data_IF_361451912793
#
_entry.id   IF_361451912793
#
_cell.length_a   1.000
_cell.length_b   1.000
_cell.length_c   1.000
_cell.angle_alpha   90.00
_cell.angle_beta   90.00
_cell.angle_gamma   90.00
#
_symmetry.space_group_name_H-M   'P 1'
#
loop_
_entity.id
_entity.type
_entity.pdbx_description
1 polymer ?
#
# COMPACT_ATOMS: atom_id res chain seq x y z
N UNK A 1 3.16 6.88 -1.67
CA UNK A 1 3.53 5.36 -2.20
C UNK A 1 4.63 5.05 -1.64
N UNK A 2 4.86 3.95 -1.41
CA UNK A 2 6.27 2.92 -1.11
C UNK A 2 6.93 2.91 -2.72
N UNK A 3 8.78 3.66 -2.30
CA UNK A 3 9.25 3.02 -3.46
C UNK A 3 10.36 2.39 -3.13
N UNK A 4 10.54 1.40 -3.91
CA UNK A 4 11.64 0.69 -3.84
C UNK A 4 13.13 1.53 -4.57
N UNK A 5 13.62 1.97 -4.42
CA UNK A 5 14.97 2.65 -5.29
C UNK A 5 16.24 1.86 -4.71
N UNK A 6 16.90 1.12 -5.10
CA UNK A 6 18.41 1.18 -4.98
C UNK A 6 18.70 -0.07 -2.99
N UNK A 7 18.34 -0.89 -2.62
CA UNK A 7 18.60 -1.85 -1.53
C UNK A 7 17.64 -0.80 -0.57
N UNK A 8 17.08 -0.52 -0.75
CA UNK A 8 16.26 0.11 0.04
C UNK A 8 14.76 0.58 -0.21
N UNK A 9 13.95 0.01 0.84
CA UNK A 9 12.41 0.77 0.60
C UNK A 9 12.39 1.65 1.47
N UNK A 10 11.29 2.64 1.01
CA UNK A 10 10.99 4.27 1.27
C UNK A 10 9.54 4.10 1.49
N UNK A 11 8.92 4.78 2.80
CA UNK A 11 7.40 4.80 2.82
C UNK A 11 7.81 6.83 3.08
N UNK A 12 6.57 7.41 2.34
CA UNK A 12 6.29 9.02 2.06
C UNK A 12 5.16 8.58 2.67
N UNK A 13 4.33 9.49 3.60
CA UNK A 13 3.13 10.06 4.58
C UNK A 13 2.87 11.36 4.40
N UNK A 14 1.65 12.28 3.66
CA UNK A 14 1.59 13.01 4.09
C UNK A 14 1.12 13.07 5.87
N UNK A 15 1.56 13.92 6.59
CA UNK A 15 1.21 13.77 8.04
C UNK A 15 0.97 15.24 8.65
N UNK A 16 0.42 16.25 7.96
CA UNK A 16 0.41 17.66 7.95
C UNK A 16 -0.51 18.10 8.85
N UNK A 17 -1.44 17.38 8.83
CA UNK A 17 -2.67 17.56 10.22
C UNK A 17 -2.19 17.26 11.63
N UNK A 18 -1.08 16.80 12.01
CA UNK A 18 -0.70 16.29 13.08
C UNK A 18 0.53 16.59 13.81
N UNK A 19 0.59 16.99 14.77
CA UNK A 19 1.82 17.39 15.51
C UNK A 19 2.90 15.95 15.41
N UNK A 20 3.95 16.47 15.73
CA UNK A 20 5.18 15.62 15.88
C UNK A 20 5.16 14.76 17.23
N UNK A 21 4.56 15.08 18.51
CA UNK A 21 4.37 14.28 19.46
C UNK A 21 2.89 13.30 19.34
N UNK A 22 2.37 13.75 18.63
CA UNK A 22 0.86 12.71 18.36
C UNK A 22 1.09 11.63 17.35
N UNK A 23 2.18 11.65 16.68
CA UNK A 23 2.60 10.53 15.80
C UNK A 23 3.44 9.46 16.61
N UNK A 24 2.92 7.92 15.99
CA UNK A 24 3.98 6.99 16.32
C UNK A 24 4.14 5.75 15.30
N UNK A 25 5.52 5.58 15.24
CA UNK A 25 6.05 4.51 14.28
C UNK A 25 6.05 3.23 15.22
N UNK A 26 5.84 2.16 14.91
CA UNK A 26 6.00 0.81 15.40
C UNK A 26 6.21 -0.54 14.56
N UNK A 27 6.76 -1.21 14.73
CA UNK A 27 7.41 -2.41 14.01
C UNK A 27 7.29 -3.45 15.27
N UNK A 28 6.37 -4.17 14.29
CA UNK A 28 5.97 -5.80 14.94
C UNK A 28 6.24 -7.07 13.84
N UNK A 29 7.18 -7.42 13.85
CA UNK A 29 7.38 -8.62 12.99
C UNK A 29 7.92 -7.71 11.40
N UNK A 30 6.97 -8.25 10.78
CA UNK A 30 7.15 -7.53 9.28
C UNK A 30 6.33 -6.61 9.01
N UNK A 31 5.53 -6.02 10.00
CA UNK A 31 4.76 -5.11 10.16
C UNK A 31 5.24 -3.63 10.46
N UNK A 32 5.32 -2.63 9.24
CA UNK A 32 5.00 -0.90 9.94
C UNK A 32 4.27 -0.75 10.14
N UNK A 33 3.69 -0.04 11.36
CA UNK A 33 2.51 0.32 11.74
C UNK A 33 2.77 1.99 12.08
N UNK A 34 2.48 2.77 11.25
CA UNK A 34 2.65 4.73 11.31
C UNK A 34 1.08 4.39 11.90
N UNK A 35 0.90 5.32 12.99
CA UNK A 35 -0.54 5.80 13.80
C UNK A 35 0.09 7.41 14.20
N UNK A 36 -1.43 7.86 14.25
CA UNK A 36 -1.41 9.49 14.40
C UNK A 36 -2.51 9.58 15.24
N UNK A 37 -2.73 10.15 16.36
CA UNK A 37 -3.96 10.58 17.32
C UNK A 37 -3.63 12.15 17.66
N UNK A 38 -4.32 12.66 17.09
CA UNK A 38 -4.35 13.93 17.56
C UNK A 38 -5.99 13.98 18.89
N UNK A 39 -5.98 14.07 19.50
CA UNK A 39 -7.01 14.12 20.94
C UNK A 39 -7.80 15.75 20.31
N UNK A 40 -9.50 15.19 20.81
CA UNK A 40 -10.27 16.44 20.98
C UNK A 40 -9.42 17.81 21.26
N UNK A 41 -9.09 18.92 20.36
CA UNK A 41 -8.81 20.31 20.33
C UNK A 41 -9.51 21.29 20.00
N UNK A 42 -9.83 22.57 20.62
CA UNK A 42 -10.60 23.49 20.40
C UNK A 42 -9.87 24.53 19.05
N UNK A 43 -10.32 24.10 17.91
CA UNK A 43 -9.70 24.53 16.45
C UNK A 43 -11.04 25.42 15.69
N UNK A 44 -10.64 26.61 15.91
CA UNK A 44 -11.78 27.33 14.62
C UNK A 44 -12.97 27.47 14.84
N UNK A 45 -12.96 27.56 16.21
CA UNK A 45 -14.50 27.51 17.19
C UNK A 45 -15.56 26.47 17.06
N UNK A 46 -14.85 25.30 16.87
CA UNK A 46 -15.58 23.79 17.55
C UNK A 46 -14.67 23.04 18.21
N UNK A 47 -14.55 21.70 18.40
CA UNK A 47 -13.80 20.90 18.71
C UNK A 47 -13.42 18.92 17.62
N UNK A 48 -12.23 19.54 16.99
CA UNK A 48 -11.49 18.55 15.71
C UNK A 48 -10.63 17.24 16.83
N UNK A 49 -11.19 16.55 16.60
CA UNK A 49 -10.46 15.12 16.65
C UNK A 49 -9.81 14.42 15.39
N UNK A 50 -8.96 13.64 15.23
CA UNK A 50 -8.12 13.17 13.99
C UNK A 50 -7.21 11.88 14.74
N UNK A 51 -7.92 10.57 14.17
CA UNK A 51 -6.72 9.58 14.19
C UNK A 51 -6.65 8.64 12.70
N UNK A 52 -5.49 8.35 12.87
CA UNK A 52 -4.92 7.64 11.36
C UNK A 52 -4.32 6.03 11.90
N UNK A 53 -4.22 5.16 11.57
CA UNK A 53 -3.37 4.00 11.07
C UNK A 53 -3.16 3.27 9.83
N UNK A 54 -1.41 3.13 9.45
CA UNK A 54 -1.42 2.78 8.16
C UNK A 54 -0.58 1.48 8.36
N UNK A 55 -0.47 0.56 7.82
CA UNK A 55 0.32 -0.28 7.86
C UNK A 55 0.67 -0.64 6.55
N UNK A 56 2.18 -1.36 6.77
CA UNK A 56 2.79 -1.31 5.55
C UNK A 56 3.63 -2.45 5.51
N UNK A 57 3.72 -4.00 4.62
CA UNK A 57 4.77 -4.60 4.80
C UNK A 57 5.84 -4.81 4.25
N UNK A 58 6.75 -5.09 5.60
CA UNK A 58 8.24 -5.01 5.25
C UNK A 58 8.64 -6.36 4.29
N UNK A 59 9.61 -5.84 3.36
CA UNK A 59 10.08 -6.92 2.16
C UNK A 59 11.00 -7.70 3.44
N UNK A 60 11.25 -9.09 3.28
CA UNK A 60 11.91 -9.96 4.22
C UNK A 60 13.17 -9.59 4.05
N UNK A 61 13.96 -8.77 3.25
CA UNK A 61 15.27 -8.98 3.57
C UNK A 61 15.54 -6.99 4.20
N UNK A 62 14.49 -6.72 4.57
CA UNK A 62 14.50 -5.57 5.45
C UNK A 62 15.25 -5.55 6.84
N UNK A 63 15.71 -4.84 6.78
CA UNK A 63 17.24 -5.01 8.04
C UNK A 63 16.26 -4.03 9.15
N UNK A 64 15.59 -4.35 9.55
CA UNK A 64 14.53 -3.39 10.93
C UNK A 64 15.22 -2.83 12.27
N UNK A 65 16.50 -3.36 12.66
CA UNK A 65 17.14 -2.18 13.66
C UNK A 65 18.15 -1.33 12.54
N UNK A 66 17.65 -0.85 11.30
CA UNK A 66 18.11 0.00 10.57
C UNK A 66 17.21 0.96 10.58
N UNK A 67 16.22 0.92 10.59
CA UNK A 67 14.84 1.71 10.42
C UNK A 67 15.43 2.95 11.14
N UNK A 68 14.94 4.11 9.62
CA UNK A 68 14.88 5.20 10.52
C UNK A 68 13.75 6.28 9.82
N UNK A 69 13.44 7.11 10.89
CA UNK A 69 12.17 8.08 10.04
C UNK A 69 12.62 10.23 10.57
N UNK A 70 12.12 10.30 9.48
CA UNK A 70 12.52 12.26 9.37
C UNK A 70 11.27 12.27 9.02
N UNK A 71 10.70 13.22 9.91
CA UNK A 71 9.34 14.60 9.69
C UNK A 71 10.26 15.69 8.71
N UNK A 72 9.70 15.52 7.73
CA UNK A 72 10.10 17.05 6.87
C UNK A 72 9.15 18.30 7.70
N UNK A 73 9.60 19.50 7.04
CA UNK A 73 9.10 21.05 7.77
C UNK A 73 7.60 21.17 6.93
N UNK A 74 7.76 20.49 5.39
CA UNK A 74 6.23 20.48 4.65
C UNK A 74 5.42 19.27 5.50
N UNK A 75 5.56 18.74 6.39
CA UNK A 75 4.47 17.70 7.13
C UNK A 75 4.57 16.31 6.57
N UNK A 76 5.56 16.14 5.51
CA UNK A 76 5.85 14.51 5.09
C UNK A 76 7.10 13.95 5.82
N UNK A 77 6.34 12.69 6.75
CA UNK A 77 6.81 11.25 7.45
C UNK A 77 7.41 10.26 6.43
N UNK A 78 8.63 10.80 6.08
CA UNK A 78 9.36 9.54 5.81
C UNK A 78 9.95 8.47 6.58
N UNK A 79 9.88 7.14 6.20
CA UNK A 79 10.31 6.26 6.82
C UNK A 79 11.33 5.34 5.66
N UNK A 80 12.87 5.18 6.42
CA UNK A 80 13.87 4.39 5.04
C UNK A 80 14.27 3.36 5.82
N UNK A 81 14.34 1.92 5.39
CA UNK A 81 15.00 1.00 5.69
C UNK A 81 15.32 0.13 4.58
N UNK A 82 16.99 -0.32 5.06
CA UNK A 82 18.06 -0.97 4.23
C UNK A 82 17.16 -2.37 3.68
N UNK A 83 17.21 -3.02 2.86
CA UNK A 83 16.58 -4.08 2.21
C UNK A 83 17.63 -4.57 1.30
N UNK A 84 18.22 -5.55 1.76
CA UNK A 84 19.08 -6.20 -0.04
C UNK A 84 18.35 -6.66 -0.75
N UNK A 85 18.66 -6.51 -2.17
CA UNK A 85 18.37 -7.11 -3.06
C UNK A 85 18.77 -8.42 -3.77
N UNK A 86 17.16 -8.74 -3.21
CA UNK A 86 17.69 -10.59 -3.99
C UNK A 86 15.94 -10.74 -4.25
N UNK A 87 15.19 -10.35 -5.19
CA UNK A 87 14.26 -9.96 -5.49
C UNK A 87 14.27 -10.75 -6.76
N UNK A 88 15.31 -12.12 -7.23
CA UNK A 88 15.60 -12.69 -8.23
C UNK A 88 13.95 -13.20 -8.73
N UNK A 89 13.83 -12.16 -10.18
CA UNK A 89 12.18 -13.30 -10.21
C UNK A 89 12.83 -14.52 -11.32
N UNK A 90 11.78 -15.62 -10.16
CA UNK A 90 12.45 -16.68 -11.18
C UNK A 90 11.33 -16.95 -11.75
N UNK A 91 11.37 -17.00 -13.44
CA UNK A 91 10.75 -17.74 -14.65
C UNK A 91 10.13 -19.05 -14.05
N UNK A 92 9.39 -19.61 -13.75
CA UNK A 92 9.32 -20.98 -13.77
C UNK A 92 8.77 -21.68 -15.15
N UNK A 93 8.87 -22.51 -16.14
CA UNK A 93 8.51 -22.94 -16.95
C UNK A 93 7.32 -23.45 -16.51
N UNK A 94 6.61 -23.47 -17.24
CA UNK A 94 4.89 -23.99 -17.40
C UNK A 94 5.50 -25.62 -18.02
N UNK A 95 5.46 -26.59 -17.52
CA UNK A 95 5.20 -27.77 -18.22
C UNK A 95 3.37 -28.28 -18.32
N UNK A 96 3.56 -28.20 -19.36
CA UNK A 96 2.12 -28.83 -20.50
C UNK A 96 2.25 -30.08 -20.89
N UNK A 97 1.14 -31.02 -19.86
CA UNK A 97 1.13 -32.27 -20.03
C UNK A 97 0.66 -32.72 -21.40
N UNK A 98 0.75 -33.61 -22.13
CA UNK A 98 0.75 -34.41 -23.20
C UNK A 98 -0.47 -34.10 -23.75
N UNK A 99 -1.50 -34.71 -22.51
CA UNK A 99 -2.58 -34.81 -22.66
C UNK A 99 -3.64 -33.55 -22.55
N UNK A 100 -2.66 -32.21 -22.38
CA UNK A 100 -3.75 -31.03 -22.16
C UNK A 100 -4.40 -30.53 -23.60
N UNK A 101 -5.51 -30.21 -23.54
CA UNK A 101 -6.22 -29.51 -25.05
C UNK A 101 -7.01 -28.18 -24.01
N UNK A 102 -6.67 -27.24 -25.17
CA UNK A 102 -6.77 -25.82 -24.62
C UNK A 102 -8.72 -26.17 -25.06
N UNK A 103 -9.09 -25.88 -23.92
CA UNK A 103 -10.71 -25.92 -24.06
C UNK A 103 -11.20 -24.51 -24.90
N UNK A 104 -11.58 -24.42 -25.64
CA UNK A 104 -12.42 -22.88 -26.30
C UNK A 104 -13.14 -22.99 -25.01
N UNK A 105 -12.71 -21.95 -24.31
CA UNK A 105 -13.46 -20.67 -23.96
C UNK A 105 -14.75 -20.15 -24.58
N UNK A 106 -15.77 -19.78 -24.46
CA UNK A 106 -17.20 -19.01 -25.30
C UNK A 106 -17.00 -17.70 -24.43
N UNK A 107 -15.77 -17.14 -24.48
CA UNK A 107 -15.75 -15.64 -23.92
C UNK A 107 -15.40 -14.66 -25.40
N UNK A 108 -16.60 -15.27 -26.51
CA UNK A 108 -16.57 -14.08 -27.15
C UNK A 108 -17.74 -14.53 -27.74
N UNK A 109 -19.25 -14.58 -26.68
CA UNK A 109 -20.51 -14.39 -27.29
C UNK A 109 -21.25 -13.77 -26.00
N UNK A 110 -20.86 -12.30 -25.68
CA UNK A 110 -21.54 -10.87 -25.17
C UNK A 110 -22.20 -10.33 -26.15
N UNK A 111 -23.36 -11.11 -26.98
CA UNK A 111 -23.54 -10.46 -27.79
C UNK A 111 -24.35 -9.36 -26.55
N UNK A 112 -24.44 -8.16 -27.70
CA UNK A 112 -25.08 -6.89 -26.96
C UNK A 112 -25.98 -7.20 -27.56
N UNK A 113 -26.66 -7.17 -25.96
CA UNK A 113 -28.15 -7.51 -25.77
C UNK A 113 -28.86 -6.27 -26.65
N UNK A 114 -29.51 -6.40 -27.97
CA UNK A 114 -29.97 -5.93 -28.59
C UNK A 114 -30.84 -4.79 -27.84
N UNK A 115 -31.44 -3.74 -28.26
CA UNK A 115 -31.61 -2.44 -27.50
C UNK A 115 -33.32 -2.82 -27.53
N UNK A 116 -33.85 -2.77 -26.14
CA UNK A 116 -35.34 -3.30 -25.54
C UNK A 116 -36.05 -2.46 -27.13
N UNK A 117 -37.29 -3.28 -27.79
CA UNK A 117 -37.72 -2.42 -28.86
C UNK A 117 -38.67 -1.66 -28.17
N UNK A 118 -39.37 -0.22 -28.56
CA UNK A 118 -39.93 0.78 -27.87
C UNK A 118 -41.52 0.43 -28.64
N UNK A 119 -41.93 -1.10 -28.47
CA UNK A 119 -43.35 -1.62 -28.44
C UNK A 119 -43.26 -2.24 -27.11
N UNK A 120 -42.74 -2.39 -26.11
CA UNK A 120 -42.98 -2.84 -25.01
C UNK A 120 -43.16 -1.55 -24.09
N UNK A 121 -43.93 -0.75 -24.31
CA UNK A 121 -44.75 0.18 -23.67
C UNK A 121 -46.39 -0.20 -24.49
#
# INVERSE_FOLDING_TARGET
MSTERGNQFEVKLDVSSFHSNDLQVNVHGRELVVSGHHNEREEGGGTIERHFVRTYMLPKSAKEKQLASELSADGILKITVPADETTEYRKIPIKVDPNWKMQSNPCQELILREPIPLWWW
#
